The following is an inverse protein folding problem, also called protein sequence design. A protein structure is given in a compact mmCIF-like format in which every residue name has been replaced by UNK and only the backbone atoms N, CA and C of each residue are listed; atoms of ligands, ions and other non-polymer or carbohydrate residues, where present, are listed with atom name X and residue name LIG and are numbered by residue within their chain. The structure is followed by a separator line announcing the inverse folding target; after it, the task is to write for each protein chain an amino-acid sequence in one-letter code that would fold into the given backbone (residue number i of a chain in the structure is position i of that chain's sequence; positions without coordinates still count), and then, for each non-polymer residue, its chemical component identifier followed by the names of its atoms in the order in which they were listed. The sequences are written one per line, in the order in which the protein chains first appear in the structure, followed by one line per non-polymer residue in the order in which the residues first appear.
data_IF_154097857734
#
_entry.id   IF_154097857734
#
_cell.length_a   1.000
_cell.length_b   1.000
_cell.length_c   1.000
_cell.angle_alpha   90.00
_cell.angle_beta   90.00
_cell.angle_gamma   90.00
#
_symmetry.space_group_name_H-M   'P 1'
#
loop_
_entity.id
_entity.type
_entity.pdbx_description
1 polymer ?
#
# COMPACT_ATOMS: atom_id res chain seq x y z
N UNK A 1 -11.27 -54.12 -8.27
CA UNK A 1 -9.92 -53.64 -9.12
C UNK A 1 -9.88 -52.76 -10.17
N UNK A 2 -8.81 -51.99 -9.83
CA UNK A 2 -8.67 -50.62 -10.82
C UNK A 2 -8.02 -51.56 -12.07
N UNK A 3 -8.38 -50.60 -13.18
CA UNK A 3 -7.67 -51.06 -14.17
C UNK A 3 -6.03 -50.54 -14.56
N UNK A 4 -5.17 -51.33 -14.73
CA UNK A 4 -3.85 -51.44 -15.41
C UNK A 4 -3.88 -50.17 -15.46
N UNK A 5 -4.35 -49.15 -16.29
CA UNK A 5 -4.17 -47.80 -16.90
C UNK A 5 -4.52 -46.83 -15.77
N UNK A 6 -5.11 -47.20 -14.83
CA UNK A 6 -5.58 -46.35 -13.85
C UNK A 6 -4.16 -46.39 -12.81
N UNK A 7 -3.79 -47.55 -12.52
CA UNK A 7 -3.05 -47.66 -11.36
C UNK A 7 -1.05 -46.75 -11.75
N UNK A 8 -1.15 -47.16 -13.47
CA UNK A 8 -0.21 -46.48 -14.09
C UNK A 8 -0.21 -44.84 -14.23
N UNK A 9 -1.48 -44.47 -14.15
CA UNK A 9 -1.60 -42.93 -14.37
C UNK A 9 -1.47 -42.37 -12.60
N UNK A 10 -1.70 -43.37 -11.34
CA UNK A 10 -1.41 -42.57 -10.18
C UNK A 10 -0.48 -42.66 -10.05
N UNK A 11 0.72 -43.91 -10.69
CA UNK A 11 2.12 -44.29 -9.88
C UNK A 11 2.97 -42.74 -10.78
N UNK A 12 2.86 -42.76 -11.96
CA UNK A 12 3.10 -41.54 -12.68
C UNK A 12 2.68 -40.08 -11.52
N UNK A 13 1.23 -39.62 -11.43
CA UNK A 13 1.46 -38.94 -10.68
C UNK A 13 2.01 -38.39 -9.25
N UNK A 14 2.24 -39.77 -8.67
CA UNK A 14 3.12 -40.06 -7.27
C UNK A 14 4.95 -39.40 -7.62
N UNK A 15 5.31 -40.34 -8.72
CA UNK A 15 6.35 -40.45 -9.04
C UNK A 15 7.08 -38.61 -9.59
N UNK A 16 6.05 -37.77 -10.13
CA UNK A 16 6.01 -36.55 -10.42
C UNK A 16 6.05 -35.42 -8.71
N UNK A 17 5.18 -36.12 -8.07
CA UNK A 17 5.01 -35.16 -7.00
C UNK A 17 6.63 -35.83 -6.11
N UNK A 18 7.02 -36.36 -5.73
CA UNK A 18 7.85 -36.95 -5.24
C UNK A 18 9.25 -36.35 -6.02
N UNK A 19 9.18 -36.29 -6.85
CA UNK A 19 10.46 -35.53 -7.85
C UNK A 19 10.54 -33.93 -7.57
N UNK A 20 9.68 -33.54 -7.58
CA UNK A 20 9.02 -31.84 -7.00
C UNK A 20 9.83 -31.93 -5.82
N UNK A 21 8.82 -32.62 -4.30
CA UNK A 21 9.73 -32.82 -3.17
C UNK A 21 11.09 -33.04 -3.36
N UNK A 22 11.73 -33.86 -3.70
CA UNK A 22 13.04 -33.73 -3.92
C UNK A 22 13.41 -32.13 -4.51
N UNK A 23 13.39 -32.43 -5.40
CA UNK A 23 14.22 -31.28 -6.20
C UNK A 23 13.91 -29.42 -5.23
N UNK A 24 12.45 -29.80 -4.57
CA UNK A 24 12.55 -28.74 -3.47
C UNK A 24 13.77 -28.84 -2.25
N UNK A 25 14.00 -30.34 -1.67
CA UNK A 25 14.80 -30.81 -0.73
C UNK A 25 16.24 -30.92 -1.18
N UNK A 26 16.39 -30.44 -2.41
CA UNK A 26 17.97 -30.38 -2.71
C UNK A 26 18.48 -28.60 -3.02
N UNK A 27 17.25 -27.88 -3.66
CA UNK A 27 17.64 -26.36 -3.45
C UNK A 27 17.51 -26.29 -1.68
N UNK A 28 17.21 -26.77 -0.64
CA UNK A 28 17.12 -26.42 0.46
C UNK A 28 18.28 -27.00 1.10
N UNK A 29 19.18 -27.77 0.68
CA UNK A 29 20.14 -28.14 1.00
C UNK A 29 21.57 -27.78 0.65
N UNK A 30 21.47 -27.68 -0.96
CA UNK A 30 22.66 -26.45 -1.42
C UNK A 30 22.82 -25.30 -1.37
N UNK A 31 21.55 -24.87 -0.61
CA UNK A 31 21.64 -23.56 -0.12
C UNK A 31 22.66 -22.95 1.19
N UNK A 32 23.29 -24.08 1.52
CA UNK A 32 24.31 -24.18 2.46
C UNK A 32 26.09 -24.16 2.41
N UNK A 33 26.19 -23.62 1.40
CA UNK A 33 27.50 -23.87 0.57
C UNK A 33 28.25 -23.05 -0.25
N UNK A 34 27.53 -21.94 -0.93
CA UNK A 34 28.17 -20.64 -1.28
C UNK A 34 27.70 -19.51 -0.59
N UNK A 35 28.91 -18.73 0.13
CA UNK A 35 28.15 -17.41 0.13
C UNK A 35 28.40 -16.41 -1.11
N UNK A 36 26.72 -16.77 -1.76
CA UNK A 36 26.58 -15.53 -2.67
C UNK A 36 26.01 -14.72 -1.45
N UNK A 37 26.93 -13.58 -2.01
CA UNK A 37 26.98 -12.43 -1.67
C UNK A 37 25.92 -11.72 -2.26
N UNK A 38 24.75 -11.88 -2.24
CA UNK A 38 23.24 -11.15 -1.77
C UNK A 38 23.99 -10.53 -0.64
N UNK A 39 24.13 -9.25 -1.33
CA UNK A 39 24.63 -7.63 -0.47
C UNK A 39 22.86 -7.83 0.37
N UNK A 40 22.92 -8.03 1.55
CA UNK A 40 21.99 -7.74 2.26
C UNK A 40 21.63 -6.67 2.13
N UNK A 41 20.77 -6.84 1.25
CA UNK A 41 20.10 -4.75 1.45
C UNK A 41 19.75 -5.01 3.07
N UNK A 42 20.68 -3.83 3.56
CA UNK A 42 19.76 -3.85 5.05
C UNK A 42 18.88 -2.53 4.72
N UNK A 43 17.50 -3.01 4.49
CA UNK A 43 16.57 -2.54 4.35
C UNK A 43 16.15 -2.36 5.10
N UNK A 44 16.76 -1.88 6.75
CA UNK A 44 16.40 -2.13 8.42
C UNK A 44 16.50 -0.10 7.90
N UNK A 45 16.74 0.53 6.99
CA UNK A 45 17.01 1.76 7.18
C UNK A 45 15.74 2.48 6.46
N UNK A 46 14.99 3.42 7.51
CA UNK A 46 13.60 3.75 6.87
C UNK A 46 12.39 3.43 6.91
N UNK A 47 11.13 4.36 6.44
CA UNK A 47 9.95 3.41 6.85
C UNK A 47 9.18 2.96 5.85
N UNK A 48 8.87 1.18 6.31
CA UNK A 48 9.09 0.01 5.33
C UNK A 48 7.13 0.93 5.16
N UNK A 49 6.35 1.13 4.04
CA UNK A 49 4.76 1.11 3.82
C UNK A 49 4.04 -0.07 3.56
N UNK A 50 3.52 -0.30 4.31
CA UNK A 50 1.86 -1.39 4.09
C UNK A 50 0.91 -0.68 3.00
N UNK A 51 1.03 -1.09 2.28
CA UNK A 51 -0.40 -0.22 1.41
C UNK A 51 -1.74 -1.24 1.41
N UNK A 52 -2.95 -0.71 1.13
CA UNK A 52 -4.18 -1.21 1.75
C UNK A 52 -5.27 -0.96 0.75
N UNK A 53 -6.42 -1.24 0.78
CA UNK A 53 -7.32 -1.11 -0.43
C UNK A 53 -8.80 -1.40 0.14
N UNK A 54 -9.24 -2.50 0.09
CA UNK A 54 -10.52 -2.78 0.47
C UNK A 54 -10.37 -3.97 1.67
N UNK A 55 -11.48 -4.01 1.79
CA UNK A 55 -11.87 -4.73 3.56
C UNK A 55 -12.61 -5.92 3.66
N UNK A 56 -12.72 -6.88 3.81
CA UNK A 56 -13.47 -8.03 3.67
C UNK A 56 -14.38 -8.35 3.13
N UNK A 57 -14.19 -7.70 1.34
CA UNK A 57 -15.13 -7.71 0.26
C UNK A 57 -14.65 -8.92 -0.33
N UNK A 58 -15.91 -9.72 -0.83
CA UNK A 58 -16.03 -11.60 -1.82
C UNK A 58 -15.49 -10.70 -3.33
N UNK A 59 -15.08 -9.39 -3.57
CA UNK A 59 -15.03 -9.44 -5.12
C UNK A 59 -13.48 -8.89 -5.21
N UNK A 60 -12.29 -8.69 -6.28
CA UNK A 60 -11.11 -7.91 -6.11
C UNK A 60 -10.16 -8.44 -5.04
N UNK A 61 -9.45 -9.43 -5.23
CA UNK A 61 -8.89 -10.73 -4.32
C UNK A 61 -7.58 -10.09 -4.67
N UNK A 62 -7.06 -8.87 -5.18
CA UNK A 62 -5.42 -8.14 -5.66
C UNK A 62 -5.73 -7.21 -4.51
N UNK A 63 -6.69 -6.82 -4.16
CA UNK A 63 -6.83 -5.02 -3.39
C UNK A 63 -7.67 -5.35 -2.66
N UNK A 64 -8.00 -6.60 -1.86
CA UNK A 64 -8.49 -6.98 -0.70
C UNK A 64 -8.39 -7.83 0.07
N UNK A 65 -8.10 -7.29 1.24
CA UNK A 65 -7.53 -8.10 2.49
C UNK A 65 -8.90 -8.56 3.17
N UNK A 66 -9.68 -9.62 3.81
CA UNK A 66 -9.82 -10.36 4.68
C UNK A 66 -9.52 -9.54 6.27
N UNK A 67 -10.33 -9.29 7.24
CA UNK A 67 -10.09 -8.79 8.25
C UNK A 67 -9.48 -9.64 9.54
N UNK A 68 -9.78 -10.49 9.75
CA UNK A 68 -8.87 -11.77 10.69
C UNK A 68 -7.20 -11.52 9.90
N UNK A 69 -6.70 -11.43 8.88
CA UNK A 69 -5.40 -11.43 7.91
C UNK A 69 -5.27 -10.10 8.47
N UNK A 70 -6.07 -8.67 8.54
CA UNK A 70 -5.31 -7.36 8.69
C UNK A 70 -5.04 -7.70 10.21
N UNK A 71 -5.68 -7.86 11.14
CA UNK A 71 -5.27 -7.68 12.54
C UNK A 71 -4.47 -8.29 12.95
N UNK A 72 -4.27 -9.56 12.77
CA UNK A 72 -2.94 -10.78 12.74
C UNK A 72 -1.53 -9.81 12.04
N UNK A 73 -1.75 -9.17 10.83
CA UNK A 73 -0.60 -8.48 10.77
C UNK A 73 -0.36 -7.58 12.01
N UNK A 74 -0.89 -6.66 11.66
CA UNK A 74 -0.99 -5.50 13.49
C UNK A 74 -0.43 -6.16 14.10
N UNK A 75 -0.76 -7.41 15.26
CA UNK A 75 -1.10 -7.76 15.96
C UNK A 75 0.83 -8.36 15.98
N UNK A 76 1.09 -8.73 14.82
CA UNK A 76 2.38 -9.16 14.74
C UNK A 76 3.41 -7.86 14.73
N UNK A 77 2.91 -6.57 13.82
CA UNK A 77 3.54 -5.59 14.29
C UNK A 77 4.28 -4.81 15.12
N UNK A 78 3.08 -5.35 16.08
CA UNK A 78 2.70 -4.36 17.91
C UNK A 78 3.91 -5.61 18.55
N UNK A 79 4.15 -6.60 18.50
CA UNK A 79 4.64 -7.62 19.37
C UNK A 79 6.05 -7.58 18.43
N UNK A 80 6.49 -7.20 17.72
CA UNK A 80 7.94 -6.89 16.73
C UNK A 80 8.69 -5.55 17.66
N UNK A 81 10.02 -5.37 16.89
CA UNK A 81 10.47 -4.54 17.28
C UNK A 81 10.36 -3.20 16.73
N UNK A 82 9.58 -3.48 15.85
CA UNK A 82 8.47 -2.05 15.16
C UNK A 82 7.44 -1.33 15.34
N UNK A 83 7.29 0.01 15.14
CA UNK A 83 6.61 0.80 15.64
C UNK A 83 5.94 1.40 14.49
N UNK A 84 4.53 1.92 14.45
CA UNK A 84 3.93 2.68 13.48
C UNK A 84 4.54 3.79 13.42
N UNK A 85 4.64 4.38 12.07
CA UNK A 85 5.02 5.53 11.57
C UNK A 85 3.80 6.61 12.09
N UNK A 86 4.54 7.86 12.39
CA UNK A 86 2.95 8.76 12.55
C UNK A 86 3.24 9.49 11.23
N UNK A 87 1.96 10.10 10.30
CA UNK A 87 2.25 10.13 8.70
C UNK A 87 2.70 12.32 8.66
N UNK A 88 2.16 12.22 10.01
CA UNK A 88 2.95 14.03 10.92
C UNK A 88 4.31 14.37 10.80
N UNK A 89 4.89 13.59 10.62
CA UNK A 89 6.42 12.89 10.97
C UNK A 89 7.10 13.40 9.88
N UNK A 90 6.28 13.07 8.99
CA UNK A 90 7.00 13.64 7.65
C UNK A 90 6.64 14.94 7.19
N UNK A 91 5.99 16.19 8.23
CA UNK A 91 7.01 17.36 8.60
C UNK A 91 7.97 17.81 9.18
N UNK A 92 8.69 17.07 9.85
CA UNK A 92 9.67 17.21 10.62
C UNK A 92 10.64 16.57 10.11
N UNK A 93 12.09 16.66 10.50
CA UNK A 93 13.53 16.57 9.89
C UNK A 93 13.84 15.12 9.64
N UNK A 94 13.68 14.70 8.61
CA UNK A 94 13.67 12.80 8.41
C UNK A 94 15.01 12.72 8.91
N UNK A 95 15.17 11.71 9.61
CA UNK A 95 16.19 11.29 10.50
C UNK A 95 16.13 9.53 9.84
N UNK A 96 16.86 9.11 8.99
CA UNK A 96 16.92 7.60 8.54
C UNK A 96 17.52 6.69 9.94
N UNK A 97 17.84 7.34 10.65
CA UNK A 97 18.46 6.50 11.61
C UNK A 97 17.58 6.27 13.09
N UNK A 98 16.62 7.23 13.22
CA UNK A 98 15.57 7.20 14.26
C UNK A 98 14.41 6.83 13.08
N UNK A 99 14.39 6.51 12.44
CA UNK A 99 12.70 5.90 11.46
C UNK A 99 13.45 4.69 10.76
N UNK A 100 14.42 3.98 11.57
CA UNK A 100 14.06 2.64 11.28
C UNK A 100 13.15 2.02 12.24
N UNK A 101 13.14 0.62 11.72
CA UNK A 101 11.64 0.20 12.23
C UNK A 101 10.63 0.53 12.29
N UNK A 102 10.80 1.03 11.93
CA UNK A 102 8.67 2.41 11.68
C UNK A 102 8.26 1.48 10.16
N UNK A 103 6.89 1.44 10.50
CA UNK A 103 5.71 0.51 9.65
C UNK A 103 5.12 2.29 9.60
N UNK A 104 4.78 2.06 8.71
CA UNK A 104 3.40 3.28 7.72
C UNK A 104 2.33 2.66 7.04
N UNK A 105 1.61 2.66 7.30
CA UNK A 105 -0.32 1.95 6.89
C UNK A 105 -0.68 2.94 5.97
N UNK A 106 -0.83 2.75 5.04
CA UNK A 106 -1.55 3.08 3.54
C UNK A 106 -2.75 2.85 3.21
N UNK A 107 -4.20 3.58 2.67
CA UNK A 107 -5.07 3.20 2.71
C UNK A 107 -5.05 3.75 1.25
N UNK A 108 -5.60 3.22 0.34
CA UNK A 108 -6.13 3.76 -0.95
C UNK A 108 -7.06 3.82 -1.52
N UNK A 109 -8.00 4.80 -2.22
CA UNK A 109 -9.04 4.55 -2.67
C UNK A 109 -10.16 5.01 -1.96
N UNK A 110 -9.61 5.16 -0.80
CA UNK A 110 -11.41 5.55 0.40
C UNK A 110 -12.42 4.76 0.19
N UNK A 111 -12.30 3.19 -0.35
CA UNK A 111 -13.64 2.65 -0.06
C UNK A 111 -14.01 2.33 1.22
N UNK A 112 -15.55 2.31 0.59
CA UNK A 112 -16.22 1.93 1.88
C UNK A 112 -15.88 1.09 3.44
N UNK A 113 -15.56 0.07 2.27
CA UNK A 113 -15.16 -0.91 3.17
C UNK A 113 -14.15 -1.01 4.09
N UNK A 114 -12.84 0.09 3.80
CA UNK A 114 -11.91 0.10 4.65
C UNK A 114 -13.07 0.94 6.01
N UNK A 115 -13.88 1.69 5.34
CA UNK A 115 -14.72 2.59 6.85
C UNK A 115 -15.22 1.88 7.46
N UNK A 116 -16.04 0.57 7.24
CA UNK A 116 -16.91 -0.38 7.79
C UNK A 116 -16.14 -0.79 8.49
N UNK A 117 -15.09 -1.62 8.30
CA UNK A 117 -14.07 -3.04 8.95
C UNK A 117 -13.04 -2.36 9.47
N UNK A 118 -11.79 -1.40 8.66
CA UNK A 118 -10.51 -1.26 8.62
C UNK A 118 -10.46 -0.19 9.89
N UNK A 119 -11.15 0.97 9.47
CA UNK A 119 -11.06 1.68 10.47
C UNK A 119 -11.42 1.92 12.09
N UNK A 120 -12.13 1.03 12.27
CA UNK A 120 -13.09 0.89 13.58
C UNK A 120 -11.80 0.47 14.37
N UNK A 121 -11.08 -0.77 13.50
CA UNK A 121 -9.81 -1.26 14.23
C UNK A 121 -8.87 -0.29 14.36
N UNK A 122 -8.24 0.17 13.65
CA UNK A 122 -6.96 1.42 13.58
C UNK A 122 -7.31 2.22 14.70
N UNK A 123 -8.82 2.68 14.39
CA UNK A 123 -9.07 3.77 15.77
C UNK A 123 -9.35 3.58 17.08
N UNK A 124 -9.42 2.28 17.37
CA UNK A 124 -9.34 1.17 18.51
C UNK A 124 -8.26 1.10 19.22
N UNK A 125 -6.83 0.80 18.19
CA UNK A 125 -5.69 0.53 18.71
C UNK A 125 -4.71 1.73 18.40
N UNK A 126 -5.12 2.61 18.17
CA UNK A 126 -4.67 3.93 17.99
C UNK A 126 -3.50 3.71 16.94
N UNK A 127 -3.48 3.52 15.67
CA UNK A 127 -2.83 2.84 14.43
C UNK A 127 -3.00 4.32 14.27
N UNK A 128 -1.87 4.71 13.58
CA UNK A 128 -1.94 6.22 12.56
C UNK A 128 -2.18 5.27 11.06
N UNK A 129 -2.38 5.74 10.21
CA UNK A 129 -2.10 5.91 8.81
C UNK A 129 -2.31 7.15 7.62
N UNK A 130 -1.92 6.74 6.41
CA UNK A 130 -2.70 7.85 5.43
C UNK A 130 -3.79 7.41 4.85
N UNK A 131 -4.92 7.91 4.52
CA UNK A 131 -5.68 7.44 3.26
C UNK A 131 -5.55 8.62 2.39
N UNK A 132 -5.19 8.15 1.03
CA UNK A 132 -5.74 8.18 -0.52
C UNK A 132 -6.99 8.51 -0.64
N UNK A 133 -7.40 9.43 -1.63
CA UNK A 133 -8.34 9.78 -1.80
C UNK A 133 -8.23 10.55 -2.96
N UNK A 134 -8.95 9.50 -3.59
CA UNK A 134 -9.39 10.26 -5.16
C UNK A 134 -10.67 10.76 -4.98
N UNK A 135 -11.11 12.07 -5.84
CA UNK A 135 -11.74 12.80 -5.33
C UNK A 135 -13.61 12.56 -5.98
N UNK A 136 -13.36 11.87 -7.22
CA UNK A 136 -14.61 11.77 -7.98
C UNK A 136 -15.16 10.67 -7.69
N UNK A 137 -14.81 9.44 -6.92
CA UNK A 137 -15.64 8.54 -6.82
C UNK A 137 -16.61 8.94 -5.10
N UNK A 138 -15.91 9.58 -4.58
CA UNK A 138 -16.56 10.34 -3.19
C UNK A 138 -17.56 10.29 -3.01
N UNK A 139 -18.59 9.50 -2.65
CA UNK A 139 -19.93 9.23 -2.06
C UNK A 139 -20.89 8.58 -3.33
N UNK A 140 -20.09 8.12 -3.90
CA UNK A 140 -20.87 6.75 -4.95
C UNK A 140 -20.81 5.43 -4.38
N UNK A 141 -21.73 4.65 -4.79
CA UNK A 141 -22.01 3.07 -4.11
C UNK A 141 -20.28 2.80 -4.12
N UNK A 142 -19.95 2.51 -2.56
CA UNK A 142 -18.76 0.96 -2.81
C UNK A 142 -17.46 2.18 -2.28
N UNK A 143 -17.68 3.79 -2.10
CA UNK A 143 -17.17 4.54 -1.48
C UNK A 143 -17.42 5.65 -0.59
N UNK A 144 -16.65 5.92 0.58
CA UNK A 144 -16.96 6.50 1.42
C UNK A 144 -17.37 7.97 1.17
N UNK A 145 -18.24 8.35 1.93
CA UNK A 145 -18.91 10.08 2.25
C UNK A 145 -17.67 11.05 2.59
N UNK A 146 -17.97 12.70 2.15
CA UNK A 146 -17.12 13.13 2.65
C UNK A 146 -17.10 13.37 4.15
N UNK A 147 -18.36 13.13 4.47
CA UNK A 147 -18.64 13.16 6.12
C UNK A 147 -17.98 12.07 6.84
N UNK A 148 -17.37 11.30 6.16
CA UNK A 148 -16.47 9.79 6.79
C UNK A 148 -15.32 9.82 6.65
N UNK A 149 -14.91 10.82 5.57
CA UNK A 149 -13.52 10.97 5.16
C UNK A 149 -13.04 11.96 6.46
N UNK A 150 -13.89 13.05 6.36
CA UNK A 150 -13.91 14.46 7.83
C UNK A 150 -13.35 13.79 8.88
N UNK A 151 -14.41 12.90 9.14
CA UNK A 151 -14.54 12.16 10.57
C UNK A 151 -13.06 11.66 10.93
N UNK A 152 -12.06 10.65 10.06
CA UNK A 152 -11.13 10.31 10.19
C UNK A 152 -10.38 10.92 9.78
N UNK A 153 -10.25 12.72 9.17
CA UNK A 153 -9.11 13.61 9.46
C UNK A 153 -9.21 14.44 11.01
N UNK A 154 -10.79 14.33 11.15
CA UNK A 154 -10.34 14.86 12.38
C UNK A 154 -9.75 14.12 14.11
N UNK A 155 -9.75 12.81 13.44
CA UNK A 155 -9.36 11.68 14.52
C UNK A 155 -8.02 12.30 15.09
N UNK A 156 -6.80 12.94 14.48
CA UNK A 156 -5.34 12.70 14.78
C UNK A 156 -4.85 11.41 14.36
N UNK A 157 -5.68 10.29 13.64
CA UNK A 157 -5.12 9.04 13.54
C UNK A 157 -5.10 8.79 12.30
N UNK A 158 -6.45 9.45 11.23
CA UNK A 158 -5.94 9.65 9.61
C UNK A 158 -4.84 10.87 9.19
N UNK A 159 -4.42 10.59 8.29
CA UNK A 159 -3.84 11.46 7.69
C UNK A 159 -4.59 11.70 6.14
N UNK A 160 -5.03 12.71 5.71
CA UNK A 160 -5.52 12.69 4.00
C UNK A 160 -4.23 12.79 3.13
N UNK A 161 -4.10 12.21 1.97
CA UNK A 161 -3.34 11.91 1.34
C UNK A 161 -4.21 12.68 -0.25
N UNK A 162 -4.20 13.03 -1.48
CA UNK A 162 -4.43 13.35 -2.82
C UNK A 162 -3.74 12.44 -3.56
N UNK A 163 -5.05 11.23 -3.86
CA UNK A 163 -4.79 10.36 -5.16
C UNK A 163 -5.35 10.45 -6.66
N UNK A 164 -5.57 11.84 -7.13
CA UNK A 164 -5.91 12.32 -8.61
C UNK A 164 -7.57 12.92 -8.06
N UNK A 165 -7.72 13.04 -8.94
CA UNK A 165 -9.89 13.09 -8.96
C UNK A 165 -10.19 12.24 -9.79
N UNK A 166 -9.91 11.40 -10.68
CA UNK A 166 -10.64 10.54 -11.44
C UNK A 166 -10.57 9.08 -10.51
N UNK A 167 -8.83 8.98 -10.35
CA UNK A 167 -8.48 7.79 -10.83
C UNK A 167 -7.95 6.73 -12.12
N UNK A 168 -8.27 7.38 -13.24
CA UNK A 168 -7.80 6.85 -14.32
C UNK A 168 -6.58 6.59 -14.39
N UNK A 169 -6.03 6.26 -15.43
CA UNK A 169 -4.99 5.60 -16.03
C UNK A 169 -4.25 6.89 -16.51
N UNK A 170 -3.77 7.47 -15.21
CA UNK A 170 -3.08 8.99 -15.84
C UNK A 170 -1.79 9.33 -16.37
N UNK A 171 -1.22 8.29 -16.65
CA UNK A 171 0.05 8.01 -17.84
C UNK A 171 -0.51 7.70 -18.94
N UNK A 172 -2.03 7.44 -19.78
CA UNK A 172 -2.09 7.75 -20.82
C UNK A 172 -2.51 8.82 -21.52
N UNK A 173 -2.39 10.03 -19.96
CA UNK A 173 -3.46 10.91 -20.66
C UNK A 173 -2.36 12.02 -21.38
N UNK A 174 -2.79 13.21 -21.97
CA UNK A 174 -2.03 14.08 -21.96
C UNK A 174 -1.40 15.17 -21.17
N UNK A 175 -0.61 15.39 -20.79
CA UNK A 175 -0.25 16.49 -19.67
C UNK A 175 -1.14 17.30 -19.45
N UNK A 176 -2.00 18.55 -19.99
CA UNK A 176 -3.36 18.92 -19.53
C UNK A 176 -4.23 18.45 -19.30
N UNK A 177 -4.41 17.40 -19.43
CA UNK A 177 -5.52 16.76 -19.03
C UNK A 177 -5.12 16.16 -17.57
N UNK A 178 -3.93 15.94 -17.34
CA UNK A 178 -2.86 15.45 -16.28
C UNK A 178 -3.08 16.71 -15.57
N UNK A 179 -2.87 17.78 -15.02
CA UNK A 179 -2.92 18.54 -14.65
C UNK A 179 -4.31 19.24 -14.44
N UNK A 180 -5.63 19.19 -15.51
CA UNK A 180 -6.66 19.49 -15.39
C UNK A 180 -7.51 18.31 -13.88
N UNK A 181 -7.22 17.47 -14.15
CA UNK A 181 -7.59 15.93 -13.41
C UNK A 181 -6.89 16.22 -11.86
N UNK A 182 -5.66 16.82 -11.23
CA UNK A 182 -4.93 17.62 -10.55
C UNK A 182 -6.03 18.53 -9.79
N UNK A 183 -5.72 20.00 -10.54
CA UNK A 183 -6.28 20.92 -9.99
C UNK A 183 -7.93 20.56 -9.61
N UNK A 184 -9.14 19.81 -10.35
CA UNK A 184 -10.09 19.45 -10.06
C UNK A 184 -10.02 18.56 -8.79
N UNK A 185 -9.07 18.68 -8.38
CA UNK A 185 -9.24 17.34 -6.87
C UNK A 185 -9.11 17.97 -6.32
N UNK A 186 -7.77 19.41 -6.21
CA UNK A 186 -7.45 19.91 -5.77
C UNK A 186 -8.77 21.62 -5.19
N UNK A 187 -9.45 21.68 -5.92
CA UNK A 187 -10.91 22.71 -5.66
C UNK A 187 -11.70 21.65 -4.89
N UNK A 188 -12.01 20.21 -4.93
CA UNK A 188 -12.92 19.82 -4.28
C UNK A 188 -12.43 19.66 -2.72
N UNK A 189 -11.13 19.39 -2.58
CA UNK A 189 -10.40 18.99 -0.82
C UNK A 189 -10.03 20.38 -0.88
N UNK A 190 -9.75 21.63 -1.28
CA UNK A 190 -9.90 22.67 -0.45
C UNK A 190 -11.52 23.13 -0.12
N UNK A 191 -12.56 22.58 -0.98
CA UNK A 191 -14.10 23.31 -0.40
C UNK A 191 -14.82 22.33 0.90
N UNK A 192 -13.84 20.91 0.57
CA UNK A 192 -14.58 19.89 1.49
C UNK A 192 -13.67 19.69 2.84
N UNK A 193 -12.59 19.83 2.59
CA UNK A 193 -11.40 19.86 4.29
C UNK A 193 -11.32 21.24 4.18
N UNK A 194 -11.50 22.34 3.90
CA UNK A 194 -10.19 23.97 3.83
C UNK A 194 -9.24 23.85 3.34
N UNK A 195 -8.30 22.48 3.11
CA UNK A 195 -6.84 22.28 2.74
C UNK A 195 -6.96 21.62 1.23
N UNK A 196 -5.72 21.65 0.74
CA UNK A 196 -5.43 20.90 -0.23
C UNK A 196 -4.65 19.71 0.19
N UNK A 197 -4.33 18.04 -0.03
CA UNK A 197 -2.99 17.31 0.88
C UNK A 197 -2.22 17.57 0.06
N UNK A 198 -1.03 17.78 1.21
CA UNK A 198 0.40 17.78 0.57
C UNK A 198 1.18 16.99 0.22
N UNK A 199 0.61 15.48 0.38
CA UNK A 199 1.35 14.49 0.28
C UNK A 199 0.46 13.84 -0.92
N UNK A 200 1.23 12.89 -2.16
CA UNK A 200 0.50 12.68 -3.25
C UNK A 200 0.93 10.78 -3.42
N UNK A 201 -0.16 10.33 -4.15
CA UNK A 201 -0.26 8.66 -4.38
C UNK A 201 -0.40 8.69 -6.07
N UNK A 202 0.45 8.06 -6.66
CA UNK A 202 0.40 8.05 -8.11
C UNK A 202 -0.86 6.59 -8.24
N UNK A 203 -1.69 7.05 -9.05
CA UNK A 203 -2.77 5.84 -9.22
C UNK A 203 -2.10 4.89 -10.02
N UNK A 204 -2.25 3.44 -9.42
CA UNK A 204 -1.60 2.23 -9.79
C UNK A 204 -0.12 2.47 -9.88
N UNK A 205 0.48 3.64 -9.44
CA UNK A 205 1.75 3.56 -8.80
C UNK A 205 2.94 3.94 -10.54
N UNK A 206 2.28 4.41 -12.01
CA UNK A 206 2.76 4.44 -12.39
C UNK A 206 2.66 6.14 -12.74
N UNK A 207 4.40 6.86 -13.57
CA UNK A 207 4.16 7.91 -13.62
C UNK A 207 5.26 8.14 -14.86
N UNK A 208 4.43 9.30 -15.69
CA UNK A 208 5.59 9.73 -16.44
C UNK A 208 6.71 10.76 -15.45
N UNK A 209 8.04 11.33 -16.46
CA UNK A 209 8.71 11.92 -15.97
C UNK A 209 7.70 13.52 -15.91
N UNK A 210 7.01 13.51 -16.70
CA UNK A 210 6.08 15.68 -16.41
C UNK A 210 5.59 15.40 -15.71
N UNK A 211 4.88 14.23 -15.05
CA UNK A 211 3.70 13.76 -14.19
C UNK A 211 4.89 14.29 -13.08
N UNK A 212 5.71 13.56 -12.39
CA UNK A 212 6.94 13.34 -11.43
C UNK A 212 7.14 15.11 -10.91
N UNK A 213 7.62 15.91 -12.08
CA UNK A 213 8.35 17.00 -12.16
C UNK A 213 7.21 17.90 -11.97
N UNK A 214 5.53 17.81 -12.16
CA UNK A 214 4.72 18.76 -11.75
C UNK A 214 4.54 18.06 -10.64
N UNK A 215 4.37 17.37 -9.76
CA UNK A 215 4.12 16.67 -8.75
C UNK A 215 5.10 17.33 -7.65
N UNK A 216 6.27 16.61 -7.82
CA UNK A 216 7.81 17.76 -6.86
C UNK A 216 7.34 18.84 -6.53
N UNK A 217 6.93 20.17 -7.90
CA UNK A 217 6.72 21.40 -7.56
C UNK A 217 5.95 21.67 -6.85
N UNK A 218 4.68 20.62 -6.43
CA UNK A 218 3.13 21.31 -6.16
C UNK A 218 2.87 20.28 -4.99
N UNK A 219 3.70 19.27 -4.26
CA UNK A 219 3.58 18.82 -3.35
C UNK A 219 4.53 18.50 -2.71
N UNK A 220 4.44 17.84 -1.05
CA UNK A 220 5.64 17.80 -0.36
C UNK A 220 6.33 16.26 -0.68
N UNK A 221 5.61 15.11 -0.64
CA UNK A 221 5.92 13.85 -0.86
C UNK A 221 5.27 13.40 -1.99
N UNK A 222 5.31 12.09 -2.43
CA UNK A 222 4.62 11.08 -4.03
C UNK A 222 5.26 9.92 -3.30
N UNK A 223 4.13 8.81 -3.26
CA UNK A 223 4.04 7.28 -3.22
C UNK A 223 3.56 6.50 -4.80
N UNK A 224 4.88 5.70 -5.36
CA UNK A 224 4.62 4.63 -6.22
C UNK A 224 3.97 3.87 -5.43
N UNK A 225 4.42 2.53 -6.22
CA UNK A 225 4.20 0.87 -5.53
C UNK A 225 5.00 0.25 -5.68
N UNK A 226 6.11 0.54 -6.06
CA UNK A 226 7.53 0.08 -6.00
C UNK A 226 7.47 -0.55 -4.34
N UNK A 227 8.01 -1.70 -4.49
CA UNK A 227 8.41 -2.37 -3.21
C UNK A 227 9.84 -1.77 -2.66
N UNK A 228 9.92 -1.57 -0.93
CA UNK A 228 11.06 -0.89 -0.72
C UNK A 228 10.64 -0.02 0.68
N UNK A 229 11.43 0.69 1.18
CA UNK A 229 11.75 1.61 2.40
C UNK A 229 11.60 2.81 1.93
N UNK A 230 10.97 3.78 2.22
CA UNK A 230 10.80 5.23 2.44
C UNK A 230 12.28 5.78 3.22
N UNK A 231 12.78 6.24 1.98
CA UNK A 231 13.97 6.82 2.57
C UNK A 231 14.00 8.44 1.88
N UNK A 232 13.67 9.46 2.21
CA UNK A 232 13.40 10.69 1.89
C UNK A 232 14.42 11.46 1.54
N UNK A 233 15.68 11.30 2.39
CA UNK A 233 17.41 11.69 1.80
C UNK A 233 17.60 11.57 0.36
N UNK A 234 16.95 10.10 -0.14
CA UNK A 234 17.22 9.70 -2.06
C UNK A 234 16.23 9.92 -2.29
N UNK A 235 14.61 9.88 -2.38
CA UNK A 235 14.41 10.15 -3.25
C UNK A 235 12.88 10.61 -2.27
N UNK A 236 11.98 12.13 -3.37
CA UNK A 236 10.83 12.08 -2.37
C UNK A 236 9.58 11.91 -3.45
N UNK A 237 9.78 11.28 -4.61
CA UNK A 237 8.99 11.70 -5.81
C UNK A 237 9.31 10.63 -6.61
#
# INVERSE_FOLDING_TARGET
LFSPMIIKKILSFAASIISLFILQLFYLTNSNGEDSKFKQYSNDKGVLSLMYHRFNENKYPSTNIRMNIFEDQMKIIKKSKFQFYNPKDFEKEFDIEKERKKILITIDDAFKSFYDYGWPFLKKNNIPFILFVSTKPVGKKGYMTWSQIKEINDSNLGFIGHHSHTHDYLIDKSNQEFIEDIEQANKIFKSELGYVPSIFSYPFGEYSKFMRDYIEKNFSLAFGQHSGVIDLNKDKF
#
